data_IF_892004159549
#
_entry.id   IF_892004159549
#
_cell.length_a   1.000
_cell.length_b   1.000
_cell.length_c   1.000
_cell.angle_alpha   90.00
_cell.angle_beta   90.00
_cell.angle_gamma   90.00
#
_symmetry.space_group_name_H-M   'P 1'
#
loop_
_entity.id
_entity.type
_entity.pdbx_description
1 polymer ?
#
# COMPACT_ATOMS: atom_id res chain seq x y z
N UNK A 1 -21.24 76.55 -43.08
CA UNK A 1 -22.47 77.20 -43.80
C UNK A 1 -23.06 75.70 -44.03
N UNK A 2 -24.44 76.44 -43.72
CA UNK A 2 -25.84 75.30 -43.85
C UNK A 2 -25.79 74.06 -43.02
N UNK A 3 -26.73 73.88 -42.52
CA UNK A 3 -27.19 73.06 -41.37
C UNK A 3 -28.31 72.33 -42.03
N UNK A 4 -28.80 71.29 -41.79
CA UNK A 4 -29.96 71.10 -41.73
C UNK A 4 -30.83 69.91 -41.08
N UNK A 5 -31.40 70.05 -40.51
CA UNK A 5 -32.53 69.07 -39.29
C UNK A 5 -33.23 67.82 -39.98
N UNK A 6 -32.61 66.76 -38.83
CA UNK A 6 -33.46 65.51 -39.17
C UNK A 6 -34.54 66.09 -38.17
N UNK A 7 -35.40 65.24 -38.55
CA UNK A 7 -37.14 65.63 -38.14
C UNK A 7 -37.00 63.83 -37.66
N UNK A 8 -37.50 63.96 -36.14
CA UNK A 8 -37.70 62.56 -35.17
C UNK A 8 -39.37 62.46 -35.22
N UNK A 9 -40.07 61.51 -35.91
CA UNK A 9 -41.13 60.85 -36.05
C UNK A 9 -41.08 59.77 -34.83
N UNK A 10 -41.75 60.30 -34.14
CA UNK A 10 -42.56 59.15 -32.95
C UNK A 10 -43.13 58.64 -33.63
N UNK A 11 -43.37 56.74 -33.48
CA UNK A 11 -43.94 55.70 -33.63
C UNK A 11 -44.54 55.05 -32.07
N UNK A 12 -45.68 55.24 -31.79
CA UNK A 12 -46.58 54.89 -30.34
C UNK A 12 -46.40 53.30 -30.92
N UNK A 13 -45.41 52.55 -30.38
CA UNK A 13 -45.69 51.40 -30.24
C UNK A 13 -47.00 50.45 -29.44
N UNK A 14 -48.12 50.45 -29.41
CA UNK A 14 -49.07 50.44 -28.25
C UNK A 14 -48.73 48.14 -28.41
N UNK A 15 -48.33 48.24 -26.85
CA UNK A 15 -47.96 46.77 -26.40
C UNK A 15 -49.22 46.25 -26.22
N UNK A 16 -49.49 44.89 -27.10
CA UNK A 16 -50.46 43.93 -26.73
C UNK A 16 -50.08 42.98 -25.90
N UNK A 17 -49.91 42.76 -24.69
CA UNK A 17 -49.89 42.04 -23.52
C UNK A 17 -50.85 40.85 -23.84
N UNK A 18 -50.20 39.90 -24.60
CA UNK A 18 -50.81 38.50 -24.67
C UNK A 18 -50.16 37.83 -23.25
N UNK A 19 -51.59 37.34 -22.66
CA UNK A 19 -51.41 36.44 -21.40
C UNK A 19 -50.76 35.06 -21.99
N UNK A 20 -49.83 34.06 -22.25
CA UNK A 20 -49.65 33.00 -22.10
C UNK A 20 -49.99 32.15 -21.05
N UNK A 21 -50.85 31.50 -21.38
CA UNK A 21 -51.42 30.65 -20.48
C UNK A 21 -50.52 29.58 -20.22
N UNK A 22 -50.22 29.01 -18.96
CA UNK A 22 -49.30 28.36 -18.81
C UNK A 22 -49.42 26.83 -19.66
N UNK A 23 -48.71 26.68 -20.54
CA UNK A 23 -48.98 25.12 -20.97
C UNK A 23 -48.30 23.95 -20.28
N UNK A 24 -49.39 23.32 -20.30
CA UNK A 24 -49.24 22.02 -19.89
C UNK A 24 -48.37 20.97 -20.47
N UNK A 25 -46.98 20.23 -19.89
CA UNK A 25 -45.99 19.69 -20.59
C UNK A 25 -46.81 18.56 -21.34
N UNK A 26 -46.18 18.41 -22.94
CA UNK A 26 -46.96 17.09 -23.57
C UNK A 26 -46.26 15.98 -23.02
N UNK A 27 -47.70 14.66 -22.53
CA UNK A 27 -48.01 13.84 -22.06
C UNK A 27 -46.62 12.71 -21.61
N UNK A 28 -46.07 12.88 -22.39
CA UNK A 28 -44.94 12.01 -22.87
C UNK A 28 -43.58 13.05 -21.28
N UNK A 29 -43.61 14.09 -21.16
CA UNK A 29 -42.14 14.78 -20.50
C UNK A 29 -42.85 14.36 -18.92
N UNK A 30 -44.43 14.93 -18.72
CA UNK A 30 -45.07 14.52 -17.42
C UNK A 30 -44.75 12.92 -17.46
N UNK A 31 -44.76 11.88 -18.28
CA UNK A 31 -44.51 10.50 -17.43
C UNK A 31 -42.92 10.10 -17.47
N UNK A 32 -42.38 10.93 -17.87
CA UNK A 32 -40.67 10.93 -17.89
C UNK A 32 -40.51 11.80 -16.19
N UNK A 33 -40.72 12.51 -16.05
CA UNK A 33 -41.11 13.33 -14.92
C UNK A 33 -41.32 12.70 -13.20
N UNK A 34 -43.02 12.22 -13.91
CA UNK A 34 -43.43 11.25 -12.57
C UNK A 34 -42.17 9.72 -12.31
N UNK A 35 -41.89 9.18 -13.77
CA UNK A 35 -40.93 8.14 -13.47
C UNK A 35 -39.36 8.33 -12.83
N UNK A 36 -38.87 9.16 -12.92
CA UNK A 36 -37.88 10.36 -12.16
C UNK A 36 -37.68 10.15 -10.72
N UNK A 37 -39.10 11.22 -10.31
CA UNK A 37 -39.47 11.02 -9.04
C UNK A 37 -39.43 9.69 -8.12
N UNK A 38 -40.59 8.72 -8.88
CA UNK A 38 -40.68 8.08 -8.04
C UNK A 38 -39.25 6.98 -7.86
N UNK A 39 -38.24 6.71 -9.22
CA UNK A 39 -37.00 6.27 -8.84
C UNK A 39 -36.22 6.61 -7.93
N UNK A 40 -36.09 8.02 -8.15
CA UNK A 40 -35.18 8.53 -7.05
C UNK A 40 -35.81 8.89 -5.26
N UNK A 41 -37.23 8.81 -5.39
CA UNK A 41 -37.94 8.27 -3.55
C UNK A 41 -37.71 7.12 -3.34
N UNK A 42 -37.48 6.16 -4.07
CA UNK A 42 -37.17 4.59 -4.39
C UNK A 42 -35.89 4.39 -3.61
N UNK A 43 -34.72 5.22 -4.39
CA UNK A 43 -33.45 4.84 -4.26
C UNK A 43 -33.17 5.86 -2.92
N UNK A 44 -33.85 7.05 -2.46
CA UNK A 44 -33.45 7.52 -1.20
C UNK A 44 -33.91 6.68 0.25
N UNK A 45 -35.08 6.01 -0.13
CA UNK A 45 -35.30 4.94 0.74
C UNK A 45 -35.22 3.88 1.28
N UNK A 46 -34.64 3.44 -0.12
CA UNK A 46 -33.47 1.95 0.10
C UNK A 46 -31.79 2.60 0.99
N UNK A 47 -31.71 3.93 0.27
CA UNK A 47 -30.30 4.16 0.80
C UNK A 47 -30.28 4.76 2.50
N UNK A 48 -31.24 5.14 3.04
CA UNK A 48 -31.69 5.88 4.14
C UNK A 48 -31.94 4.31 4.93
N UNK A 49 -32.63 3.41 4.33
CA UNK A 49 -32.62 1.90 5.13
C UNK A 49 -31.19 1.20 5.29
N UNK A 50 -30.05 1.79 4.53
CA UNK A 50 -28.74 1.37 4.34
C UNK A 50 -28.41 0.17 3.40
N UNK A 51 -29.34 0.34 2.51
CA UNK A 51 -29.50 -1.09 1.66
C UNK A 51 -28.69 -0.65 0.52
N UNK A 52 -27.37 -0.13 0.07
CA UNK A 52 -27.09 0.33 -0.52
C UNK A 52 -26.76 -0.64 -1.92
N UNK A 53 -26.61 -1.44 -1.42
CA UNK A 53 -26.21 -2.87 -2.82
C UNK A 53 -27.78 -2.41 -3.69
N UNK A 54 -28.94 -2.44 -2.98
CA UNK A 54 -29.50 -2.46 -3.41
C UNK A 54 -30.36 -1.06 -4.09
N UNK A 55 -29.82 -0.25 -3.75
CA UNK A 55 -30.31 1.52 -4.12
C UNK A 55 -29.14 1.52 -5.23
N UNK A 56 -27.61 0.61 -5.46
CA UNK A 56 -26.72 1.28 -6.67
C UNK A 56 -27.45 1.20 -8.42
N UNK A 57 -28.39 0.56 -8.26
CA UNK A 57 -28.67 0.23 -9.95
C UNK A 57 -29.77 1.50 -9.77
N UNK A 58 -30.43 2.30 -8.82
CA UNK A 58 -31.30 3.18 -9.01
C UNK A 58 -30.34 4.47 -9.05
N UNK A 59 -29.10 4.69 -7.87
CA UNK A 59 -27.90 5.91 -8.38
C UNK A 59 -27.66 6.15 -9.71
N UNK A 60 -27.08 4.54 -10.35
CA UNK A 60 -26.29 4.80 -11.72
C UNK A 60 -27.52 5.12 -12.44
N UNK A 61 -28.74 4.42 -12.14
CA UNK A 61 -29.92 5.76 -13.55
C UNK A 61 -30.02 6.74 -13.48
N UNK A 62 -30.06 7.40 -11.90
CA UNK A 62 -30.61 8.74 -11.79
C UNK A 62 -29.28 9.88 -12.46
N UNK A 63 -27.97 9.16 -12.39
CA UNK A 63 -27.06 9.70 -12.13
C UNK A 63 -26.96 9.62 -14.16
N UNK A 64 -27.65 8.75 -14.85
CA UNK A 64 -27.41 8.76 -16.15
C UNK A 64 -28.25 9.52 -16.93
N UNK A 65 -29.39 9.89 -15.96
CA UNK A 65 -30.78 11.01 -16.48
C UNK A 65 -30.13 12.52 -16.09
N UNK A 66 -29.49 12.88 -14.80
CA UNK A 66 -29.56 13.77 -14.09
C UNK A 66 -27.70 13.89 -14.08
N UNK A 67 -27.01 13.89 -14.76
CA UNK A 67 -25.25 13.89 -14.41
C UNK A 67 -25.04 15.08 -13.56
N UNK A 68 -25.63 15.99 -13.61
CA UNK A 68 -25.34 17.44 -12.43
C UNK A 68 -25.29 17.32 -11.06
N UNK A 69 -26.23 16.27 -10.68
CA UNK A 69 -26.50 15.97 -9.36
C UNK A 69 -25.79 15.86 -7.88
N UNK A 70 -25.10 16.24 -7.35
CA UNK A 70 -24.06 15.66 -7.45
C UNK A 70 -24.10 14.40 -6.20
N UNK A 71 -25.38 14.75 -4.93
CA UNK A 71 -25.75 13.40 -3.97
C UNK A 71 -26.11 12.39 -5.19
N UNK A 72 -26.49 12.30 -6.18
CA UNK A 72 -26.70 11.10 -7.17
C UNK A 72 -25.32 10.66 -7.35
N UNK A 73 -24.46 11.37 -7.82
CA UNK A 73 -22.80 10.88 -7.80
C UNK A 73 -22.30 10.13 -6.38
N UNK A 74 -22.36 11.01 -5.22
CA UNK A 74 -22.03 10.44 -4.07
C UNK A 74 -22.52 8.92 -3.78
N UNK A 75 -23.98 9.16 -3.45
CA UNK A 75 -24.64 7.79 -3.36
C UNK A 75 -24.27 6.30 -4.26
N UNK A 76 -24.14 6.88 -5.65
CA UNK A 76 -23.58 6.09 -6.39
C UNK A 76 -22.33 5.72 -6.25
N UNK A 77 -21.38 6.32 -6.17
CA UNK A 77 -19.78 6.07 -5.39
C UNK A 77 -19.76 5.24 -4.35
N UNK A 78 -21.04 5.67 -2.87
CA UNK A 78 -20.46 4.61 -2.09
C UNK A 78 -21.25 3.38 -1.97
N UNK A 79 -22.14 3.63 -3.23
CA UNK A 79 -22.56 1.93 -3.79
C UNK A 79 -21.95 1.13 -4.26
N UNK A 80 -21.46 1.74 -5.12
CA UNK A 80 -19.84 1.03 -5.55
C UNK A 80 -18.66 0.42 -4.29
N UNK A 81 -18.21 1.12 -3.56
CA UNK A 81 -17.51 0.93 -2.57
C UNK A 81 -18.16 -0.17 -1.76
N UNK A 82 -19.17 -0.52 -1.27
CA UNK A 82 -20.13 -1.25 -0.80
C UNK A 82 -20.08 -2.47 -1.38
N UNK A 83 -20.28 -2.50 -2.32
CA UNK A 83 -20.32 -3.63 -3.44
C UNK A 83 -18.75 -3.81 -3.55
N UNK A 84 -17.87 -3.13 -3.38
CA UNK A 84 -16.05 -3.68 -3.31
C UNK A 84 -16.09 -4.79 -2.71
N UNK A 85 -16.72 -4.29 -1.37
CA UNK A 85 -16.40 -5.30 -0.39
C UNK A 85 -17.52 -6.85 -0.75
N UNK A 86 -17.71 -7.18 -1.39
CA UNK A 86 -18.84 -8.43 -2.26
C UNK A 86 -17.99 -9.19 -2.81
N UNK A 87 -17.07 -8.18 -3.65
CA UNK A 87 -16.64 -8.99 -4.80
C UNK A 87 -14.99 -9.62 -4.28
N UNK A 88 -14.79 -10.96 -4.79
CA UNK A 88 -13.63 -11.61 -4.37
C UNK A 88 -12.51 -11.38 -5.15
N UNK A 89 -13.18 -10.91 -6.80
CA UNK A 89 -11.79 -11.18 -8.00
C UNK A 89 -11.23 -9.68 -7.06
N UNK A 90 -9.57 -9.86 -7.00
CA UNK A 90 -9.31 -8.41 -6.71
C UNK A 90 -9.40 -7.37 -7.92
N UNK A 91 -9.05 -7.97 -9.55
CA UNK A 91 -9.04 -7.17 -10.39
C UNK A 91 -10.48 -6.56 -10.20
N UNK A 92 -11.22 -7.22 -10.66
CA UNK A 92 -12.83 -6.50 -10.72
C UNK A 92 -13.19 -5.38 -9.24
N UNK A 93 -12.68 -5.69 -7.76
CA UNK A 93 -12.70 -5.17 -6.93
C UNK A 93 -11.85 -4.05 -7.10
N UNK A 94 -10.89 -3.86 -7.24
CA UNK A 94 -9.92 -2.54 -7.58
C UNK A 94 -11.08 -1.88 -8.88
N UNK A 95 -11.32 -2.44 -9.68
CA UNK A 95 -11.95 -1.98 -11.14
C UNK A 95 -13.07 -1.07 -10.35
N UNK A 96 -13.90 -1.92 -9.61
CA UNK A 96 -15.14 -0.60 -8.95
C UNK A 96 -14.67 -0.18 -7.79
N UNK A 97 -13.40 -0.48 -7.16
CA UNK A 97 -12.87 0.78 -6.48
C UNK A 97 -12.57 1.85 -7.13
N UNK A 98 -12.16 2.03 -7.78
CA UNK A 98 -11.42 2.86 -9.01
C UNK A 98 -12.78 3.82 -9.31
N UNK A 99 -13.89 3.03 -9.89
CA UNK A 99 -15.35 3.31 -10.31
C UNK A 99 -15.97 4.58 -9.35
N UNK A 100 -15.96 3.92 -8.04
CA UNK A 100 -16.57 4.36 -6.60
C UNK A 100 -15.75 5.43 -6.88
N UNK A 101 -13.94 5.88 -6.42
CA UNK A 101 -14.01 6.70 -6.32
C UNK A 101 -13.52 7.89 -7.65
N UNK A 102 -13.60 7.52 -8.37
CA UNK A 102 -14.05 8.18 -9.70
C UNK A 102 -15.26 8.88 -9.38
N UNK A 103 -16.80 8.85 -9.35
CA UNK A 103 -17.80 8.95 -8.74
C UNK A 103 -17.91 9.58 -7.17
N UNK A 104 -17.20 9.85 -6.29
CA UNK A 104 -16.85 10.24 -5.46
C UNK A 104 -16.03 11.74 -5.76
N UNK A 105 -15.23 11.63 -6.41
CA UNK A 105 -14.57 12.82 -7.02
C UNK A 105 -15.42 13.87 -7.89
N UNK A 106 -16.11 13.01 -8.27
CA UNK A 106 -17.20 13.86 -9.72
C UNK A 106 -18.36 14.61 -8.82
N UNK A 107 -18.66 13.66 -7.87
CA UNK A 107 -19.47 14.60 -6.44
C UNK A 107 -19.16 15.73 -5.66
N UNK A 108 -17.76 15.70 -5.78
CA UNK A 108 -17.01 16.91 -4.85
C UNK A 108 -16.94 18.13 -5.87
N UNK A 109 -16.84 17.47 -7.31
CA UNK A 109 -16.65 18.74 -8.26
C UNK A 109 -17.62 19.06 -8.54
N UNK A 110 -18.84 18.52 -8.07
CA UNK A 110 -20.15 19.24 -8.32
C UNK A 110 -20.74 19.93 -7.19
N UNK A 111 -19.55 20.44 -6.31
CA UNK A 111 -19.90 20.82 -4.86
C UNK A 111 -19.83 20.22 -3.69
N UNK A 112 -20.35 18.72 -3.71
CA UNK A 112 -20.56 18.10 -2.75
C UNK A 112 -19.59 17.68 -1.69
N UNK A 113 -20.01 18.50 -0.61
CA UNK A 113 -18.82 18.80 1.08
C UNK A 113 -18.86 18.25 2.07
N UNK A 114 -19.81 16.90 1.83
CA UNK A 114 -20.13 16.27 2.80
C UNK A 114 -18.98 15.55 3.74
N UNK A 115 -19.45 14.64 4.78
CA UNK A 115 -18.14 14.08 5.83
C UNK A 115 -17.83 13.08 5.39
N UNK A 116 -18.49 12.40 4.30
CA UNK A 116 -18.67 11.37 4.14
C UNK A 116 -17.56 11.56 3.00
N UNK A 117 -17.72 12.21 1.84
CA UNK A 117 -16.68 12.66 0.51
C UNK A 117 -15.34 12.91 1.15
N UNK A 118 -15.27 13.75 2.45
CA UNK A 118 -14.27 14.44 2.70
C UNK A 118 -13.18 13.13 3.23
N UNK A 119 -13.56 12.61 4.34
CA UNK A 119 -12.88 10.76 4.81
C UNK A 119 -12.36 9.98 3.44
N UNK A 120 -13.67 9.45 2.76
CA UNK A 120 -13.30 9.01 1.91
C UNK A 120 -12.25 9.05 1.17
N UNK A 121 -12.24 10.37 0.49
CA UNK A 121 -11.26 11.08 -0.61
C UNK A 121 -9.94 11.06 -0.13
N UNK A 122 -9.53 11.24 1.28
CA UNK A 122 -8.82 11.71 2.56
C UNK A 122 -8.14 9.94 2.54
N UNK A 123 -8.78 8.73 3.05
CA UNK A 123 -8.22 7.87 3.32
C UNK A 123 -7.77 7.36 2.02
N UNK A 124 -8.53 7.26 0.72
CA UNK A 124 -7.89 7.03 -0.52
C UNK A 124 -6.71 7.91 -0.72
N UNK A 125 -6.69 9.00 -0.90
CA UNK A 125 -5.31 9.82 -0.72
C UNK A 125 -4.06 9.31 -0.13
N UNK A 126 -4.47 9.02 1.36
CA UNK A 126 -3.51 8.28 2.33
C UNK A 126 -3.08 6.82 1.49
N UNK A 127 -3.70 6.17 1.05
CA UNK A 127 -3.74 4.99 0.25
C UNK A 127 -2.62 5.44 -0.83
N UNK A 128 -2.64 5.83 -1.72
CA UNK A 128 -2.34 6.51 -2.96
C UNK A 128 -0.97 7.16 -1.99
N UNK A 129 -0.97 8.11 -1.16
CA UNK A 129 0.31 8.24 -0.99
C UNK A 129 1.29 7.74 -0.36
N UNK A 130 0.46 6.50 0.62
CA UNK A 130 1.18 5.15 1.13
C UNK A 130 1.86 4.77 -0.03
N UNK A 131 0.88 3.85 -0.76
CA UNK A 131 1.61 3.00 -2.15
C UNK A 131 2.95 3.86 -2.75
N UNK A 132 2.67 5.17 -3.04
CA UNK A 132 3.56 5.74 -3.82
C UNK A 132 4.38 6.28 -3.29
N UNK A 133 4.43 6.57 -1.89
CA UNK A 133 5.52 6.48 -0.80
C UNK A 133 6.48 5.51 -1.00
N UNK A 134 5.41 4.30 -0.75
CA UNK A 134 6.31 2.99 -0.56
C UNK A 134 6.96 2.33 -1.78
N UNK A 135 6.72 3.32 -3.07
CA UNK A 135 7.41 2.41 -4.37
C UNK A 135 6.45 1.27 -4.74
N UNK A 136 5.57 0.57 -4.23
CA UNK A 136 4.25 -0.13 -4.31
C UNK A 136 3.73 0.24 -5.76
N UNK A 137 3.56 -0.55 -6.64
CA UNK A 137 2.88 -0.88 -7.90
C UNK A 137 1.59 -1.00 -7.39
N UNK A 138 0.55 0.27 -7.65
CA UNK A 138 -0.80 0.23 -7.56
C UNK A 138 -1.27 -1.35 -7.92
N UNK A 139 -0.71 -1.51 -8.80
CA UNK A 139 -1.24 -3.44 -9.51
C UNK A 139 -0.62 -4.31 -8.83
N UNK A 140 -0.12 -4.36 -7.45
CA UNK A 140 -0.23 -5.13 -6.48
C UNK A 140 -1.61 -6.23 -6.12
N UNK A 141 -2.55 -5.79 -7.23
CA UNK A 141 -3.62 -6.97 -6.61
C UNK A 141 -3.16 -8.08 -6.93
N UNK A 142 -2.96 -9.38 -5.95
CA UNK A 142 -2.85 -10.77 -6.87
C UNK A 142 -3.81 -11.08 -7.64
N UNK A 143 -3.08 -11.01 -8.79
CA UNK A 143 -4.03 -11.03 -10.48
C UNK A 143 -3.96 -12.66 -10.42
N UNK A 144 -4.28 -13.43 -9.83
CA UNK A 144 -4.64 -14.92 -9.85
C UNK A 144 -5.86 -14.95 -9.69
N UNK A 145 -6.27 -15.49 -10.73
CA UNK A 145 -7.83 -15.78 -10.75
C UNK A 145 -7.78 -17.37 -11.18
N UNK A 146 -8.64 -17.92 -10.28
CA UNK A 146 -8.65 -19.62 -10.75
C UNK A 146 -9.47 -19.82 -11.37
N UNK A 147 -8.95 -21.05 -12.28
CA UNK A 147 -9.81 -21.45 -13.61
C UNK A 147 -11.46 -21.40 -13.35
N UNK A 148 -12.09 -21.13 -14.23
CA UNK A 148 -13.73 -20.93 -13.74
C UNK A 148 -14.13 -22.05 -13.01
N UNK A 149 -13.71 -23.16 -12.94
CA UNK A 149 -14.36 -24.42 -12.66
C UNK A 149 -13.68 -25.04 -11.39
N UNK A 150 -12.60 -24.18 -10.78
CA UNK A 150 -12.07 -24.19 -9.69
C UNK A 150 -12.84 -22.80 -8.53
N UNK A 151 -12.85 -21.37 -9.43
CA UNK A 151 -13.87 -20.48 -8.59
C UNK A 151 -15.00 -20.97 -7.91
N UNK A 152 -16.03 -21.73 -8.94
CA UNK A 152 -17.20 -22.16 -8.08
C UNK A 152 -16.91 -22.98 -7.02
N UNK A 153 -15.99 -23.88 -7.04
CA UNK A 153 -15.80 -24.82 -5.43
C UNK A 153 -14.85 -23.62 -4.69
N UNK A 154 -14.11 -22.93 -5.16
CA UNK A 154 -13.80 -21.87 -4.10
C UNK A 154 -14.91 -21.24 -3.47
N UNK A 155 -15.42 -20.83 -4.31
CA UNK A 155 -16.92 -20.16 -3.56
C UNK A 155 -17.41 -20.67 -2.84
N UNK A 156 -18.01 -21.74 -2.98
CA UNK A 156 -18.65 -22.90 -1.59
C UNK A 156 -17.54 -23.12 -0.69
N UNK A 157 -16.10 -23.85 -1.11
CA UNK A 157 -15.16 -23.63 0.18
C UNK A 157 -15.31 -22.16 0.84
N UNK A 158 -15.42 -21.28 0.58
CA UNK A 158 -15.87 -19.88 1.42
C UNK A 158 -16.82 -20.05 2.37
N UNK A 159 -18.18 -20.60 1.53
CA UNK A 159 -19.12 -20.61 2.49
C UNK A 159 -19.35 -21.28 3.40
N UNK A 160 -18.61 -22.90 2.81
CA UNK A 160 -18.39 -23.79 4.21
C UNK A 160 -17.69 -22.99 5.06
N UNK A 161 -16.64 -22.56 5.26
CA UNK A 161 -15.49 -21.66 6.19
C UNK A 161 -15.84 -20.38 7.12
N UNK A 162 -17.21 -19.89 6.29
CA UNK A 162 -17.96 -19.25 6.91
C UNK A 162 -19.19 -19.56 7.66
N UNK A 163 -19.69 -20.94 7.68
CA UNK A 163 -20.48 -21.90 8.54
C UNK A 163 -19.90 -22.55 9.21
N UNK A 164 -18.13 -22.47 9.57
CA UNK A 164 -17.40 -23.46 10.52
C UNK A 164 -17.31 -24.63 9.73
N UNK A 165 -18.06 -25.03 8.73
CA UNK A 165 -17.71 -26.46 8.68
C UNK A 165 -16.13 -26.45 7.98
N UNK A 166 -15.35 -26.46 8.66
CA UNK A 166 -13.57 -26.61 8.42
C UNK A 166 -13.28 -28.18 7.79
N UNK A 167 -13.88 -29.14 7.60
CA UNK A 167 -13.91 -30.31 7.06
C UNK A 167 -14.56 -30.06 5.51
N UNK A 168 -16.01 -29.67 5.22
CA UNK A 168 -15.74 -29.46 4.11
C UNK A 168 -15.53 -28.12 3.69
N UNK A 169 -15.08 -27.43 3.89
CA UNK A 169 -13.73 -26.35 3.59
C UNK A 169 -12.70 -26.46 3.48
N UNK A 170 -12.22 -27.62 4.09
CA UNK A 170 -10.83 -28.40 3.31
C UNK A 170 -10.85 -28.87 2.19
N UNK A 171 -11.66 -30.04 1.89
CA UNK A 171 -12.41 -30.89 0.79
C UNK A 171 -12.40 -29.69 -0.02
N UNK A 172 -13.49 -28.78 -0.37
CA UNK A 172 -13.69 -27.65 -0.95
C UNK A 172 -11.93 -26.51 -1.89
N UNK A 173 -11.68 -26.64 -0.55
CA UNK A 173 -10.27 -25.68 -1.32
C UNK A 173 -9.53 -26.66 -1.79
N UNK A 174 -8.98 -28.37 -1.41
CA UNK A 174 -8.16 -28.65 -1.97
C UNK A 174 -8.57 -29.27 -3.27
N UNK A 175 -10.14 -29.28 -3.25
CA UNK A 175 -10.70 -30.00 -4.80
C UNK A 175 -10.34 -28.46 -5.78
N UNK A 176 -10.42 -27.07 -5.42
CA UNK A 176 -9.98 -26.06 -5.82
C UNK A 176 -8.55 -26.33 -6.56
N UNK A 177 -7.96 -26.60 -5.60
CA UNK A 177 -6.15 -26.76 -5.59
C UNK A 177 -6.05 -27.42 -6.98
N UNK A 178 -6.88 -28.46 -6.97
CA UNK A 178 -6.86 -29.51 -7.80
C UNK A 178 -7.36 -29.21 -9.47
N UNK A 179 -8.27 -28.34 -9.50
CA UNK A 179 -8.69 -27.88 -10.72
C UNK A 179 -7.71 -26.19 -11.17
N UNK A 180 -7.24 -26.28 -10.35
CA UNK A 180 -6.11 -25.02 -10.47
C UNK A 180 -5.04 -25.02 -9.60
N UNK A 181 -4.13 -25.96 -9.98
CA UNK A 181 -2.87 -26.31 -9.61
C UNK A 181 -1.71 -25.03 -9.22
N UNK A 182 -1.79 -23.85 -9.62
CA UNK A 182 -1.17 -22.68 -9.62
C UNK A 182 -2.31 -22.11 -8.76
N UNK A 183 -3.26 -22.06 -8.22
CA UNK A 183 -4.03 -21.09 -7.47
C UNK A 183 -3.32 -20.76 -5.91
N UNK A 184 -2.43 -19.78 -5.82
CA UNK A 184 -1.96 -19.65 -4.23
C UNK A 184 -3.27 -19.91 -3.41
N UNK A 185 -4.46 -19.11 -3.67
CA UNK A 185 -5.11 -19.02 -2.38
C UNK A 185 -5.71 -20.56 -2.04
N UNK A 186 -6.29 -20.88 -3.13
CA UNK A 186 -6.52 -22.57 -2.57
C UNK A 186 -6.13 -23.22 -1.92
N UNK A 187 -4.41 -23.14 -2.34
CA UNK A 187 -3.46 -23.76 -1.11
C UNK A 187 -3.58 -23.44 0.15
N UNK A 188 -3.18 -21.68 0.16
CA UNK A 188 -3.05 -21.65 1.65
C UNK A 188 -4.94 -21.64 2.22
N UNK A 189 -5.82 -21.50 2.13
CA UNK A 189 -7.08 -21.71 2.56
C UNK A 189 -7.65 -22.53 2.77
N UNK A 190 -6.73 -24.28 2.10
CA UNK A 190 -6.99 -25.34 2.69
C UNK A 190 -6.12 -25.65 3.55
N UNK A 191 -4.89 -25.42 3.51
CA UNK A 191 -3.95 -24.68 5.06
C UNK A 191 -4.76 -23.93 6.67
N UNK A 192 -5.26 -23.00 6.22
CA UNK A 192 -5.93 -22.84 7.25
C UNK A 192 -6.81 -22.92 7.64
N UNK A 193 -8.31 -23.88 6.74
CA UNK A 193 -9.22 -24.71 7.18
C UNK A 193 -8.81 -26.19 8.14
N UNK A 194 -7.11 -26.59 7.74
CA UNK A 194 -7.08 -27.53 8.41
C UNK A 194 -5.97 -26.81 9.90
N UNK A 195 -5.67 -25.70 10.00
CA UNK A 195 -5.48 -24.86 11.60
C UNK A 195 -6.50 -25.09 12.33
N UNK A 196 -7.48 -24.39 11.61
CA UNK A 196 -8.70 -24.13 12.03
C UNK A 196 -9.32 -25.58 12.95
N UNK A 197 -9.12 -27.11 12.57
CA UNK A 197 -9.62 -27.85 12.37
C UNK A 197 -8.05 -28.57 13.70
N UNK A 198 -6.99 -27.27 14.42
CA UNK A 198 -5.83 -28.26 15.00
C UNK A 198 -5.12 -29.07 14.32
N UNK A 199 -5.48 -29.43 12.89
CA UNK A 199 -4.77 -30.21 12.13
C UNK A 199 -2.93 -29.88 11.84
N UNK A 200 -2.39 -29.24 12.66
CA UNK A 200 -1.32 -28.01 12.11
C UNK A 200 0.04 -29.42 11.09
N UNK A 201 -0.02 -30.27 11.25
CA UNK A 201 0.82 -31.31 10.00
C UNK A 201 0.35 -30.88 8.85
N UNK A 202 -1.26 -31.44 8.58
CA UNK A 202 -1.69 -31.30 7.11
C UNK A 202 -1.96 -29.53 6.89
N UNK A 203 -1.88 -28.72 8.19
CA UNK A 203 -1.89 -27.02 7.50
C UNK A 203 -0.56 -27.24 6.90
N UNK A 204 0.70 -27.12 7.35
CA UNK A 204 1.88 -27.40 7.13
C UNK A 204 2.34 -27.60 5.66
N UNK A 205 1.49 -28.49 5.44
CA UNK A 205 1.76 -29.45 3.80
C UNK A 205 1.15 -28.38 2.95
N UNK A 206 0.35 -27.88 3.33
CA UNK A 206 -0.12 -26.35 2.86
C UNK A 206 0.25 -25.75 2.50
N UNK A 207 0.52 -24.93 3.66
CA UNK A 207 1.13 -23.75 3.04
C UNK A 207 2.11 -24.08 3.39
N UNK A 208 3.37 -24.82 2.83
CA UNK A 208 4.55 -25.36 2.02
C UNK A 208 4.03 -24.87 0.43
N UNK A 209 3.06 -25.65 0.15
CA UNK A 209 2.49 -25.36 -1.30
C UNK A 209 2.33 -24.32 -1.84
N UNK A 210 1.18 -23.43 -0.84
CA UNK A 210 0.86 -21.90 -1.14
C UNK A 210 2.62 -21.32 -1.48
N UNK A 211 3.36 -21.76 -0.71
CA UNK A 211 4.97 -20.64 -0.64
C UNK A 211 5.56 -20.84 -1.83
N UNK A 212 5.56 -22.38 -2.17
CA UNK A 212 5.86 -23.57 -3.29
C UNK A 212 5.32 -22.30 -5.24
N UNK A 213 4.14 -21.95 -4.44
CA UNK A 213 3.58 -20.85 -5.75
C UNK A 213 4.29 -19.72 -5.82
N UNK A 214 3.97 -18.86 -4.83
CA UNK A 214 4.43 -17.58 -4.51
C UNK A 214 5.12 -17.77 -3.11
N UNK A 215 6.35 -17.58 -3.15
CA UNK A 215 6.95 -17.56 -2.28
C UNK A 215 7.62 -16.12 -2.06
N UNK A 216 6.89 -15.05 -2.52
CA UNK A 216 6.81 -13.49 -2.25
C UNK A 216 6.03 -12.81 -1.71
N UNK A 217 4.89 -13.55 -0.98
CA UNK A 217 3.64 -13.49 -0.27
C UNK A 217 3.96 -14.14 1.05
N UNK A 218 3.49 -12.59 2.13
CA UNK A 218 4.00 -13.05 3.38
C UNK A 218 2.98 -14.29 4.26
N UNK A 219 1.55 -14.63 3.73
CA UNK A 219 0.42 -14.20 4.52
C UNK A 219 0.72 -16.88 4.53
N UNK A 220 1.29 -17.07 3.50
CA UNK A 220 1.61 -18.26 3.72
C UNK A 220 2.73 -18.88 4.84
N UNK A 221 3.90 -18.00 4.63
CA UNK A 221 4.50 -18.06 5.92
C UNK A 221 3.99 -17.77 7.74
N UNK A 222 3.43 -16.73 7.39
CA UNK A 222 2.79 -15.88 8.51
C UNK A 222 1.84 -16.69 9.11
N UNK A 223 0.60 -18.18 8.39
CA UNK A 223 -0.25 -18.86 8.86
C UNK A 223 0.49 -19.89 8.88
N UNK A 224 1.81 -20.29 8.64
CA UNK A 224 2.45 -21.19 8.65
C UNK A 224 3.14 -21.24 10.06
N UNK A 225 3.71 -19.94 10.34
CA UNK A 225 4.25 -19.57 12.04
C UNK A 225 2.99 -19.70 13.19
N UNK A 226 2.10 -19.56 12.91
CA UNK A 226 0.70 -19.34 13.91
C UNK A 226 0.24 -21.01 14.03
N UNK A 227 0.24 -22.11 12.55
CA UNK A 227 0.66 -23.18 13.14
C UNK A 227 1.68 -24.00 13.80
N UNK A 228 2.82 -23.46 13.72
CA UNK A 228 3.88 -24.18 14.34
C UNK A 228 4.13 -23.50 16.00
N UNK A 229 3.37 -22.46 16.25
CA UNK A 229 3.24 -21.63 17.62
C UNK A 229 2.15 -22.44 17.95
N UNK A 230 1.16 -23.20 17.46
CA UNK A 230 -0.12 -23.85 18.44
C UNK A 230 0.22 -25.13 18.55
N UNK A 231 1.72 -25.79 17.85
CA UNK A 231 1.48 -27.00 18.11
C UNK A 231 2.85 -26.87 19.24
N UNK A 232 3.28 -26.08 19.13
CA UNK A 232 4.32 -25.85 20.61
C UNK A 232 5.29 -25.68 20.09
N UNK A 233 6.09 -25.43 18.94
CA UNK A 233 7.10 -25.18 18.58
C UNK A 233 7.55 -23.98 17.85
N UNK A 234 7.41 -22.91 19.51
CA UNK A 234 7.84 -21.35 19.13
C UNK A 234 9.38 -21.13 18.00
N UNK A 235 10.31 -22.50 17.51
CA UNK A 235 11.14 -22.27 17.52
C UNK A 235 10.79 -22.13 15.55
N UNK A 236 10.30 -23.04 15.41
CA UNK A 236 9.59 -23.22 13.97
C UNK A 236 8.83 -22.19 13.35
N UNK A 237 8.16 -21.57 14.53
CA UNK A 237 6.99 -20.58 14.37
C UNK A 237 8.18 -19.34 13.86
N UNK A 238 9.30 -19.04 15.46
CA UNK A 238 9.94 -17.58 14.62
C UNK A 238 10.57 -17.71 12.98
N UNK A 239 11.19 -19.22 12.44
CA UNK A 239 11.79 -19.22 11.36
C UNK A 239 10.69 -18.50 10.15
N UNK A 240 9.51 -19.00 10.72
CA UNK A 240 8.44 -18.36 9.34
C UNK A 240 8.32 -16.83 10.12
N UNK A 241 7.68 -16.98 10.58
CA UNK A 241 7.67 -15.05 11.06
C UNK A 241 8.87 -14.66 10.19
N UNK A 242 10.37 -14.65 10.07
CA UNK A 242 11.09 -14.36 9.73
C UNK A 242 11.02 -13.94 8.16
N UNK A 243 10.65 -15.32 7.71
CA UNK A 243 10.54 -15.51 6.47
C UNK A 243 9.39 -14.19 6.46
N UNK A 244 8.35 -14.74 6.76
CA UNK A 244 7.20 -13.50 6.37
C UNK A 244 7.71 -11.78 6.27
N UNK A 245 8.23 -11.69 7.10
CA UNK A 245 9.02 -10.27 6.93
C UNK A 245 9.98 -10.03 5.98
N UNK A 246 10.59 -11.26 5.64
CA UNK A 246 11.46 -10.73 4.46
C UNK A 246 10.82 -10.84 3.07
N UNK A 247 9.84 -11.94 2.97
CA UNK A 247 8.32 -11.74 2.08
C UNK A 247 8.31 -9.99 1.99
N UNK A 248 7.70 -9.79 2.87
CA UNK A 248 7.28 -8.08 3.26
C UNK A 248 7.49 -7.40 3.41
N UNK A 249 8.87 -6.99 4.00
CA UNK A 249 9.22 -6.36 5.22
C UNK A 249 8.10 -4.83 4.96
N UNK A 250 7.67 -4.48 4.46
CA UNK A 250 6.57 -2.67 4.02
C UNK A 250 5.54 -3.09 4.86
N UNK A 251 4.99 -4.05 5.02
CA UNK A 251 3.66 -5.03 5.48
C UNK A 251 3.91 -4.88 6.82
N UNK A 252 2.78 -3.94 7.71
CA UNK A 252 2.52 -3.87 8.74
C UNK A 252 2.31 -5.89 9.56
N UNK A 253 1.33 -6.52 8.80
CA UNK A 253 0.94 -7.77 9.30
C UNK A 253 2.15 -8.69 9.75
N UNK A 254 3.50 -8.88 9.06
CA UNK A 254 4.85 -9.73 9.68
C UNK A 254 5.08 -9.07 10.57
N UNK A 255 4.98 -8.03 11.05
CA UNK A 255 5.52 -7.53 11.98
C UNK A 255 4.29 -7.72 13.28
N UNK A 256 3.45 -7.59 13.05
CA UNK A 256 2.39 -7.66 14.62
C UNK A 256 2.90 -9.27 14.97
N UNK A 257 3.32 -10.29 13.93
CA UNK A 257 3.35 -11.77 14.59
C UNK A 257 4.15 -12.24 15.22
N UNK A 258 5.57 -11.41 14.48
CA UNK A 258 6.54 -11.76 14.97
C UNK A 258 6.74 -10.91 16.47
N UNK A 259 6.18 -9.79 16.83
CA UNK A 259 6.05 -9.05 18.13
C UNK A 259 5.12 -9.97 18.94
N UNK A 260 4.15 -10.30 18.75
CA UNK A 260 3.38 -11.40 19.33
C UNK A 260 4.03 -12.44 19.42
N UNK A 261 5.05 -13.15 19.21
CA UNK A 261 5.61 -14.41 19.24
C UNK A 261 6.61 -14.03 20.19
N UNK A 262 7.32 -12.45 20.01
CA UNK A 262 8.42 -11.98 21.05
C UNK A 262 7.98 -11.97 22.32
N UNK A 263 6.57 -11.38 22.28
CA UNK A 263 6.10 -11.43 23.87
C UNK A 263 6.15 -12.65 24.60
N UNK A 264 5.84 -13.67 23.72
CA UNK A 264 5.30 -15.01 24.30
C UNK A 264 6.49 -15.65 24.41
N UNK A 265 7.80 -15.41 24.13
CA UNK A 265 9.20 -16.15 24.11
C UNK A 265 10.19 -15.55 24.41
N UNK A 266 10.17 -14.74 25.61
CA UNK A 266 11.85 -13.51 25.96
C UNK A 266 12.21 -13.04 25.06
N UNK A 267 11.88 -13.05 24.40
CA UNK A 267 12.25 -12.09 23.10
C UNK A 267 11.57 -10.75 22.38
N UNK A 268 12.33 -9.80 22.02
CA UNK A 268 12.11 -8.52 21.78
C UNK A 268 12.23 -8.28 20.22
N UNK A 269 11.48 -7.39 19.31
CA UNK A 269 11.89 -6.59 18.24
C UNK A 269 12.40 -5.23 18.46
N UNK A 270 13.50 -5.21 18.16
CA UNK A 270 14.42 -4.40 18.32
C UNK A 270 15.12 -3.44 17.00
N UNK A 271 14.78 -2.08 16.80
CA UNK A 271 15.14 -2.03 15.39
C UNK A 271 16.18 -1.18 15.65
N UNK A 272 17.65 -1.55 14.81
CA UNK A 272 18.67 -0.91 14.83
C UNK A 272 18.68 0.39 14.93
N UNK A 273 19.16 1.80 15.96
CA UNK A 273 19.17 2.84 15.86
C UNK A 273 20.32 3.52 15.04
N UNK A 274 19.66 4.14 13.69
CA UNK A 274 20.54 4.93 12.74
C UNK A 274 20.19 6.40 12.59
N UNK A 275 20.68 7.29 12.61
CA UNK A 275 20.11 8.57 12.39
C UNK A 275 21.09 8.64 11.38
N UNK A 276 20.63 9.17 9.84
CA UNK A 276 21.28 9.55 9.07
C UNK A 276 20.92 11.23 8.53
N UNK A 277 21.32 11.82 8.27
CA UNK A 277 21.23 13.14 7.60
C UNK A 277 19.94 13.24 6.77
N UNK A 278 19.41 13.99 6.63
CA UNK A 278 18.04 14.28 5.88
C UNK A 278 18.90 14.75 4.50
N UNK A 279 18.43 13.85 3.59
CA UNK A 279 18.54 14.04 2.36
C UNK A 279 17.24 14.14 1.60
N UNK A 280 17.06 15.59 0.81
CA UNK A 280 15.78 15.43 0.53
C UNK A 280 15.64 15.49 -0.77
N UNK A 281 16.55 15.51 -2.33
CA UNK A 281 16.18 15.51 -3.46
C UNK A 281 17.54 15.29 -3.80
N UNK A 282 18.23 14.57 -4.96
CA UNK A 282 19.39 14.24 -5.73
C UNK A 282 19.42 15.74 -6.74
N UNK A 283 18.84 16.78 -6.83
CA UNK A 283 18.75 18.27 -7.59
C UNK A 283 19.51 19.49 -6.16
N UNK A 284 19.29 18.59 -4.73
CA UNK A 284 19.54 19.52 -3.51
C UNK A 284 21.23 20.22 -3.57
N UNK A 285 21.49 20.97 -4.00
CA UNK A 285 22.61 22.03 -3.46
C UNK A 285 22.89 21.14 -1.88
N UNK A 286 24.34 20.29 -2.22
CA UNK A 286 25.01 20.15 -1.22
C UNK A 286 24.79 21.12 -0.16
N UNK A 287 24.15 21.19 0.93
CA UNK A 287 23.73 21.48 2.66
C UNK A 287 24.71 20.80 3.33
N UNK A 288 26.14 21.28 3.64
CA UNK A 288 26.71 21.03 4.87
C UNK A 288 26.19 21.75 6.01
N UNK A 289 25.65 20.68 7.17
CA UNK A 289 25.56 21.51 8.38
C UNK A 289 26.73 21.59 8.98
N UNK A 290 27.01 23.42 9.61
CA UNK A 290 28.03 23.76 10.13
C UNK A 290 28.58 22.50 11.72
N UNK A 291 27.61 22.22 12.08
CA UNK A 291 27.86 21.55 13.36
C UNK A 291 28.40 19.94 12.70
N UNK A 292 27.78 19.29 11.41
CA UNK A 292 28.25 18.25 11.21
C UNK A 292 30.11 18.27 10.56
N UNK A 293 30.20 19.59 9.67
CA UNK A 293 31.49 19.96 9.57
C UNK A 293 32.45 20.50 10.73
N UNK A 294 32.02 20.53 11.91
CA UNK A 294 32.71 20.84 13.05
C UNK A 294 32.84 19.94 14.02
N UNK A 295 32.12 18.43 13.89
CA UNK A 295 32.27 17.14 14.51
C UNK A 295 33.36 16.39 14.09
N UNK A 296 34.42 16.82 14.80
CA UNK A 296 35.96 16.14 14.79
C UNK A 296 36.28 14.97 15.03
N UNK A 297 35.65 14.69 16.38
CA UNK A 297 36.03 13.52 16.83
C UNK A 297 35.05 12.01 17.45
N UNK A 298 33.74 12.01 16.75
CA UNK A 298 32.69 11.40 16.87
C UNK A 298 33.07 10.76 15.30
N UNK A 299 33.39 11.38 14.52
CA UNK A 299 32.74 10.69 12.62
C UNK A 299 32.12 11.19 12.11
N UNK A 300 31.27 11.88 12.82
CA UNK A 300 29.82 12.66 12.17
C UNK A 300 30.60 13.21 11.28
N UNK A 301 31.39 13.91 11.09
CA UNK A 301 31.93 14.70 10.08
C UNK A 301 32.20 13.75 8.47
N UNK A 302 32.13 12.72 8.60
CA UNK A 302 32.03 11.57 7.29
C UNK A 302 30.82 12.16 7.00
N UNK A 303 29.70 11.67 7.64
CA UNK A 303 28.57 12.08 7.07
C UNK A 303 28.37 12.85 5.43
N UNK A 304 29.31 14.05 4.99
CA UNK A 304 29.88 14.75 4.34
C UNK A 304 29.91 14.23 2.87
N UNK A 305 31.07 12.71 3.22
CA UNK A 305 31.43 12.38 2.00
C UNK A 305 30.20 10.94 1.54
N UNK A 306 29.09 10.66 2.45
CA UNK A 306 27.76 10.21 2.18
C UNK A 306 27.12 11.27 1.22
N UNK A 307 26.89 12.10 1.79
CA UNK A 307 26.09 13.60 1.05
C UNK A 307 26.46 13.70 -0.37
N UNK A 308 27.90 14.00 -0.51
CA UNK A 308 28.60 14.13 -1.76
C UNK A 308 28.54 13.00 -2.55
N UNK A 309 28.47 11.64 -1.79
CA UNK A 309 28.14 10.58 -3.04
C UNK A 309 26.92 10.15 -3.87
N UNK A 310 25.82 10.59 -2.68
CA UNK A 310 24.93 10.60 -3.21
C UNK A 310 24.31 11.92 -4.09
N UNK A 311 24.74 13.07 -4.25
CA UNK A 311 24.65 13.79 -4.56
C UNK A 311 25.27 13.80 -6.26
N UNK A 312 26.74 13.22 -6.11
CA UNK A 312 27.13 12.93 -7.54
C UNK A 312 26.69 12.20 -8.01
N UNK A 313 25.92 11.42 -6.96
CA UNK A 313 25.25 10.00 -8.10
C UNK A 313 23.86 10.71 -8.70
N UNK A 314 23.31 11.04 -7.76
CA UNK A 314 21.82 11.93 -7.95
C UNK A 314 22.00 12.44 -9.87
N UNK A 315 23.34 13.68 -9.64
CA UNK A 315 23.90 14.40 -10.76
C UNK A 315 24.04 13.44 -12.18
N UNK A 316 24.93 12.72 -12.00
CA UNK A 316 24.92 11.83 -12.75
C UNK A 316 23.72 10.99 -13.91
N UNK A 317 22.93 10.11 -13.15
CA UNK A 317 21.63 9.99 -13.36
C UNK A 317 20.61 11.23 -14.12
N UNK A 318 20.60 12.26 -13.58
CA UNK A 318 19.82 13.14 -14.37
C UNK A 318 20.38 13.97 -15.55
N UNK A 319 21.88 13.70 -15.68
CA UNK A 319 22.69 14.39 -17.16
C UNK A 319 22.50 12.95 -17.81
N UNK A 320 22.03 11.77 -17.79
CA UNK A 320 21.76 11.26 -18.95
C UNK A 320 20.93 11.62 -20.29
N UNK A 321 21.27 11.50 -21.25
CA UNK A 321 20.53 12.51 -22.43
C UNK A 321 19.13 11.29 -22.54
N UNK A 322 18.71 12.18 -22.33
CA UNK A 322 16.85 11.57 -22.52
C UNK A 322 16.84 10.99 -24.02
N UNK A 323 16.88 9.73 -24.45
CA UNK A 323 16.25 9.30 -25.28
C UNK A 323 15.28 9.62 -25.45
N UNK A 324 15.13 11.17 -26.58
CA UNK A 324 13.53 11.53 -26.81
C UNK A 324 12.74 10.59 -27.76
N UNK A 325 11.80 10.41 -27.47
CA UNK A 325 10.88 9.47 -28.17
C UNK A 325 9.04 9.25 -28.18
N UNK A 326 9.07 10.54 -27.66
CA UNK A 326 7.59 11.01 -28.05
C UNK A 326 7.10 12.24 -28.24
N UNK A 327 6.87 12.56 -29.58
CA UNK A 327 6.26 14.04 -29.44
C UNK A 327 5.00 14.48 -28.44
N UNK A 328 5.27 14.68 -27.53
CA UNK A 328 3.78 15.51 -26.82
C UNK A 328 4.38 16.89 -25.91
N UNK A 329 3.84 18.13 -26.79
CA UNK A 329 4.75 18.97 -26.22
C UNK A 329 3.97 19.18 -24.65
N UNK A 330 3.32 19.05 -24.14
CA UNK A 330 2.36 19.02 -23.17
C UNK A 330 2.62 18.58 -22.17
N UNK A 331 3.91 17.31 -22.05
CA UNK A 331 4.29 16.64 -20.94
C UNK A 331 5.04 17.71 -20.09
N UNK A 332 4.70 18.00 -18.85
CA UNK A 332 4.98 18.28 -17.66
C UNK A 332 6.43 16.81 -17.29
N UNK A 333 7.49 17.51 -17.83
CA UNK A 333 8.73 17.01 -17.86
C UNK A 333 8.94 16.48 -15.63
N UNK A 334 8.46 15.54 -15.98
CA UNK A 334 8.65 15.08 -14.29
C UNK A 334 10.09 14.43 -14.64
N UNK A 335 10.72 15.01 -13.93
CA UNK A 335 12.27 15.01 -13.82
C UNK A 335 12.83 13.31 -13.87
N UNK A 336 13.01 12.87 -14.91
CA UNK A 336 13.04 11.72 -15.27
C UNK A 336 14.08 10.94 -14.89
N UNK A 337 13.44 9.56 -14.01
CA UNK A 337 13.89 8.80 -13.77
C UNK A 337 14.99 8.30 -13.01
N UNK A 338 15.32 9.10 -12.50
CA UNK A 338 16.36 9.05 -11.11
C UNK A 338 15.62 7.73 -10.03
N UNK A 339 15.99 7.07 -9.78
CA UNK A 339 15.58 6.08 -8.75
C UNK A 339 16.45 5.47 -8.19
N UNK A 340 16.33 5.91 -6.56
CA UNK A 340 17.49 5.58 -5.44
C UNK A 340 17.33 4.07 -5.13
N UNK A 341 18.23 3.50 -5.17
CA UNK A 341 18.70 1.43 -4.85
C UNK A 341 19.13 1.69 -3.63
N UNK A 342 18.93 0.16 -3.52
CA UNK A 342 19.78 -0.38 -2.61
C UNK A 342 21.26 0.17 -2.73
N UNK A 343 21.76 -0.79 -3.92
CA UNK A 343 23.13 -0.65 -4.35
C UNK A 343 23.68 1.04 -4.10
N UNK A 344 23.45 1.39 -4.30
CA UNK A 344 23.51 3.18 -4.34
C UNK A 344 23.68 3.56 -2.77
N UNK A 345 22.62 3.21 -1.79
CA UNK A 345 22.51 3.77 -0.76
C UNK A 345 24.05 2.67 0.01
N UNK A 346 24.17 1.78 -0.59
CA UNK A 346 24.45 1.11 0.03
C UNK A 346 26.42 1.41 -0.11
N UNK A 347 26.53 1.60 -1.21
CA UNK A 347 28.06 2.57 -2.08
C UNK A 347 27.99 3.62 -1.34
N UNK A 348 27.08 4.87 -1.01
CA UNK A 348 27.11 6.00 -0.33
C UNK A 348 27.48 5.66 1.19
N UNK A 349 27.03 4.49 1.72
CA UNK A 349 27.42 4.29 3.56
C UNK A 349 28.90 4.06 3.53
N UNK A 350 29.06 2.85 2.74
CA UNK A 350 30.70 2.71 2.36
C UNK A 350 31.74 3.33 1.95
N UNK A 351 31.52 4.81 1.39
CA UNK A 351 32.45 5.88 1.51
C UNK A 351 32.71 6.42 2.26
N UNK A 352 31.39 6.59 3.38
CA UNK A 352 31.65 6.92 4.44
C UNK A 352 32.39 6.51 5.55
N UNK A 353 32.47 5.17 4.91
CA UNK A 353 32.91 4.18 6.59
C UNK A 353 34.63 4.09 6.21
N UNK A 354 34.86 4.28 4.64
CA UNK A 354 36.33 4.18 3.95
C UNK A 354 36.92 5.69 4.50
N UNK A 355 36.19 6.78 4.41
CA UNK A 355 36.91 7.86 5.42
C UNK A 355 36.71 7.76 6.79
N UNK A 356 35.92 7.52 7.27
CA UNK A 356 35.97 6.69 9.19
C UNK A 356 36.96 6.19 9.44
N UNK A 357 37.99 4.73 8.38
CA UNK A 357 38.88 4.01 8.51
C UNK A 357 39.75 4.73 7.92
N UNK A 358 40.04 5.84 7.22
CA UNK A 358 41.40 6.89 7.16
C UNK A 358 41.24 7.40 8.13
N UNK A 359 40.62 7.75 8.96
CA UNK A 359 40.32 9.02 9.99
C UNK A 359 40.89 8.00 11.09
N UNK A 360 40.47 7.04 11.40
CA UNK A 360 40.94 6.21 12.77
C UNK A 360 42.19 5.50 12.52
N UNK A 361 43.04 5.27 10.78
CA UNK A 361 44.21 4.86 11.05
C UNK A 361 45.03 6.07 11.02
N UNK A 362 44.91 6.95 10.63
CA UNK A 362 45.57 8.73 10.97
C UNK A 362 45.59 9.01 12.42
N UNK A 363 44.57 8.43 13.06
CA UNK A 363 44.77 9.06 14.39
C UNK A 363 44.07 10.25 15.06
N UNK A 364 43.06 10.50 13.29
CA UNK A 364 42.59 11.92 13.77
C UNK A 364 41.02 11.75 14.79
N UNK A 365 40.56 10.49 14.48
CA UNK A 365 39.23 9.89 15.60
C UNK A 365 39.86 8.62 16.22
N UNK A 366 39.45 8.37 17.25
CA UNK A 366 39.16 6.84 18.44
C UNK A 366 38.14 5.88 18.48
N UNK A 367 38.44 4.95 17.77
CA UNK A 367 36.88 3.89 17.83
C UNK A 367 35.86 3.96 18.85
N UNK A 368 36.46 4.26 20.29
CA UNK A 368 35.55 4.30 21.26
C UNK A 368 34.61 5.86 21.39
N UNK A 369 34.80 6.18 20.60
CA UNK A 369 34.36 7.94 20.55
C UNK A 369 33.29 8.16 19.44
N UNK A 370 33.60 7.12 18.53
CA UNK A 370 32.28 7.24 17.09
C UNK A 370 31.36 7.24 17.87
N UNK A 371 30.09 8.32 17.10
CA UNK A 371 28.69 8.17 17.06
C UNK A 371 28.02 6.77 16.64
N UNK A 372 26.84 6.34 17.32
CA UNK A 372 26.18 5.13 17.77
C UNK A 372 25.67 4.81 16.25
N UNK A 373 25.44 6.11 15.16
CA UNK A 373 24.84 5.36 14.10
C UNK A 373 26.08 4.81 13.09
N UNK A 374 27.05 5.62 13.47
CA UNK A 374 28.59 5.11 12.45
C UNK A 374 28.83 3.75 12.98
N UNK A 375 28.81 3.48 14.70
CA UNK A 375 29.32 2.22 15.19
C UNK A 375 28.57 1.19 14.61
N UNK A 376 27.03 1.00 14.47
CA UNK A 376 26.13 0.22 14.58
C UNK A 376 25.82 0.25 12.47
N UNK A 377 26.84 1.06 11.92
CA UNK A 377 26.43 0.64 10.38
C UNK A 377 27.78 0.07 10.39
N UNK A 378 28.96 0.29 10.67
CA UNK A 378 30.66 -0.56 10.90
C UNK A 378 29.76 -1.82 11.17
N UNK A 379 29.24 -2.39 12.41
CA UNK A 379 28.95 -3.44 12.86
C UNK A 379 27.99 -4.15 11.73
N UNK A 380 27.20 -3.62 10.84
CA UNK A 380 26.35 -4.23 9.94
C UNK A 380 27.05 -4.47 8.46
N UNK A 381 27.70 -3.24 8.21
CA UNK A 381 29.08 -3.82 7.16
C UNK A 381 29.76 -5.37 7.29
N UNK A 382 30.54 -4.99 8.47
CA UNK A 382 31.36 -6.09 9.00
C UNK A 382 31.16 -7.30 8.80
N UNK A 383 29.38 -7.37 9.29
CA UNK A 383 27.94 -9.01 9.37
C UNK A 383 27.99 -9.14 7.67
N UNK A 384 28.21 -8.56 6.90
CA UNK A 384 27.62 -8.69 5.73
C UNK A 384 25.85 -8.17 5.20
N UNK A 385 25.32 -7.16 6.28
CA UNK A 385 24.19 -7.59 6.58
C UNK A 385 23.85 -5.66 6.46
N UNK A 386 24.68 -4.67 5.72
CA UNK A 386 24.51 -3.48 5.99
C UNK A 386 23.49 -3.24 4.59
N UNK A 387 23.38 -3.91 3.69
CA UNK A 387 22.29 -3.96 2.63
C UNK A 387 20.93 -4.60 2.97
N UNK A 388 20.81 -5.86 3.66
CA UNK A 388 19.60 -6.50 4.24
C UNK A 388 18.49 -5.06 5.22
N UNK A 389 19.32 -4.28 6.19
CA UNK A 389 18.86 -3.48 6.81
C UNK A 389 18.65 -2.27 6.46
N UNK A 390 19.58 -1.79 4.76
CA UNK A 390 19.20 -1.01 3.58
C UNK A 390 17.63 -1.24 3.26
N UNK A 391 17.84 -2.51 3.16
CA UNK A 391 16.16 -2.52 2.18
C UNK A 391 15.03 -2.59 3.20
N UNK A 392 15.45 -3.06 4.08
CA UNK A 392 13.77 -3.28 5.49
C UNK A 392 13.97 -1.92 6.28
N UNK A 393 15.17 -1.53 6.17
CA UNK A 393 14.60 -0.01 7.57
C UNK A 393 14.99 1.21 7.04
N UNK A 394 15.60 1.50 5.98
CA UNK A 394 15.78 2.51 5.09
C UNK A 394 14.76 3.30 3.67
N UNK A 395 13.98 2.20 3.89
CA UNK A 395 12.84 2.85 2.77
C UNK A 395 12.66 3.61 2.57
N UNK A 396 12.30 3.85 0.81
CA UNK A 396 12.04 5.27 0.23
C UNK A 396 11.34 4.36 -0.79
N UNK A 397 10.87 5.07 -1.80
CA UNK A 397 9.85 4.95 -2.93
C UNK A 397 11.13 4.22 -4.09
N UNK A 398 12.32 4.64 -4.18
CA UNK A 398 13.10 3.74 -4.80
C UNK A 398 13.71 2.52 -4.32
N UNK A 399 14.17 2.36 -2.80
CA UNK A 399 14.51 1.08 -2.18
C UNK A 399 13.11 -0.01 -2.26
N UNK A 400 12.40 0.86 -2.16
CA UNK A 400 10.57 -0.44 -2.16
C UNK A 400 10.52 -0.87 -3.26
N UNK A 401 11.09 -0.25 -4.64
CA UNK A 401 10.69 -0.49 -5.60
C UNK A 401 12.11 -1.80 -6.31
N UNK A 402 13.30 -1.14 -5.71
CA UNK A 402 14.38 -2.50 -5.91
C UNK A 402 14.65 -3.53 -5.07
N UNK A 403 13.95 -3.64 -4.07
CA UNK A 403 13.35 -4.56 -3.11
C UNK A 403 13.50 -6.24 -3.53
N UNK A 404 12.36 -6.29 -4.25
CA UNK A 404 12.01 -7.72 -5.37
C UNK A 404 13.31 -8.36 -5.28
N UNK A 405 14.09 -7.82 -6.44
CA UNK A 405 15.10 -7.82 -7.43
C UNK A 405 16.39 -7.90 -6.12
N UNK A 406 16.39 -7.16 -5.22
CA UNK A 406 17.34 -7.44 -3.90
C UNK A 406 17.32 -8.94 -3.28
N UNK A 407 16.07 -9.34 -2.50
CA UNK A 407 15.12 -9.70 -2.19
C UNK A 407 15.69 -11.79 -2.88
N UNK A 408 15.40 -11.58 -4.14
CA UNK A 408 15.77 -12.50 -4.98
C UNK A 408 17.47 -13.53 -4.84
N UNK A 409 18.59 -12.04 -4.38
CA UNK A 409 19.62 -12.62 -4.46
C UNK A 409 20.08 -12.43 -3.21
N UNK A 410 19.32 -12.14 -2.15
CA UNK A 410 19.98 -11.78 -0.82
C UNK A 410 19.14 -12.10 -0.26
N UNK A 411 18.00 -13.26 -0.11
CA UNK A 411 17.05 -13.62 0.84
C UNK A 411 18.19 -13.74 2.52
N UNK A 412 19.36 -14.62 2.06
CA UNK A 412 20.01 -15.19 3.27
C UNK A 412 20.35 -14.10 4.55
N UNK A 413 21.11 -12.91 3.41
CA UNK A 413 21.39 -12.05 4.24
C UNK A 413 20.63 -11.19 5.12
N UNK A 414 18.75 -10.98 4.62
CA UNK A 414 17.82 -10.66 4.93
C UNK A 414 17.31 -11.15 5.91
N UNK A 415 17.77 -12.36 6.27
CA UNK A 415 17.30 -13.94 7.37
C UNK A 415 17.82 -13.52 8.48
N UNK A 416 19.13 -13.54 7.98
CA UNK A 416 20.64 -13.40 8.83
C UNK A 416 19.86 -11.97 9.79
N UNK A 417 19.75 -11.01 8.85
CA UNK A 417 19.50 -9.42 9.67
C UNK A 417 18.43 -9.43 10.63
N UNK A 418 17.19 -10.11 9.73
CA UNK A 418 16.34 -10.46 10.61
C UNK A 418 16.28 -11.08 12.18
N UNK A 419 16.92 -12.20 12.48
CA UNK A 419 17.80 -13.02 13.07
C UNK A 419 18.45 -12.69 13.94
N UNK A 420 19.34 -12.09 13.67
CA UNK A 420 20.64 -11.30 13.98
C UNK A 420 20.29 -10.11 15.18
N UNK A 421 19.66 -9.09 14.31
CA UNK A 421 19.89 -7.42 14.63
C UNK A 421 18.32 -7.29 14.81
N UNK A 422 17.13 -7.26 14.62
CA UNK A 422 16.22 -7.30 14.94
C UNK A 422 15.35 -8.19 16.05
N UNK A 423 15.62 -9.49 16.02
CA UNK A 423 14.99 -9.38 17.11
C UNK A 423 16.46 -10.47 18.39
N UNK A 424 16.53 -9.97 19.64
CA UNK A 424 17.29 -10.20 20.60
C UNK A 424 16.17 -10.71 21.95
N UNK A 425 17.07 -11.00 22.39
CA UNK A 425 16.81 -11.78 24.44
C UNK A 425 16.10 -10.50 24.80
N UNK A 426 15.10 -11.17 25.53
CA UNK A 426 14.35 -9.63 26.46
C UNK A 426 15.48 -9.91 27.45
N UNK A 427 15.59 -8.66 28.72
CA UNK A 427 16.22 -8.22 29.38
C UNK A 427 15.47 -9.24 29.98
N UNK A 428 16.70 -10.01 31.20
CA UNK A 428 15.68 -10.56 32.77
C UNK A 428 15.72 -10.22 33.31
N UNK A 429 13.83 -9.79 33.71
CA UNK A 429 13.60 -9.09 34.56
C UNK A 429 14.03 -9.58 35.43
N UNK A 430 14.68 -9.30 36.94
CA UNK A 430 15.21 -9.62 38.16
C UNK A 430 13.49 -10.01 38.79
N UNK A 431 13.07 -11.01 38.73
CA UNK A 431 12.03 -12.01 40.11
C UNK A 431 10.90 -12.31 39.49
N UNK A 432 10.99 -12.35 37.71
CA UNK A 432 9.81 -13.12 37.52
C UNK A 432 9.90 -14.76 36.94
N UNK A 433 9.66 -15.78 38.05
CA UNK A 433 9.59 -16.84 37.28
C UNK A 433 8.23 -16.87 36.40
N UNK A 434 8.58 -17.60 35.44
CA UNK A 434 7.94 -17.42 34.16
C UNK A 434 6.22 -18.13 34.03
N UNK A 435 5.01 -17.70 33.38
CA UNK A 435 3.84 -18.14 33.48
C UNK A 435 3.74 -20.11 33.35
N UNK A 436 3.50 -20.58 34.70
CA UNK A 436 3.11 -21.76 34.42
C UNK A 436 1.86 -22.24 33.44
N UNK A 437 2.12 -22.67 32.15
CA UNK A 437 1.06 -22.99 31.45
C UNK A 437 -0.18 -23.90 32.15
N UNK A 438 -1.29 -23.39 32.31
CA UNK A 438 -2.37 -24.01 32.66
C UNK A 438 -2.70 -25.02 31.22
N UNK A 439 -3.09 -26.11 31.41
CA UNK A 439 -3.65 -27.40 30.80
C UNK A 439 -5.11 -26.62 30.32
#
# INVERSE_FOLDING_TARGET
MMRSPVLFTALALSALQAQVAPQTPPATVAHHEANFESERKQAEELFAAKKYLEALPLYEDLCRQDPTVAVFAERHGQGLLDKEATIFDPSERLKVHLEGIKELKRARSLGDTSEYIRIALAEEAKTLTGAVASGIPLTVGYTYHGTPAAQVVFQEAEAAFKQSDWTGAVNLYMQAAVLDPSWYDAALYAGDSYFRRKDYPNAEVWFAKAIALDPDRETAYRYWGDALFHAGDPVGARAKFVEAVVAEPYSNLPFAEILQWAEHTDHQIVKPAITRPEFTTPDSVLKIDPELAASNQDGRSSWIVYQQYRVAHGARTLNQPIIAGSADANAVIQPSGYQHTIAEEHAALRAMLADIDAKLKGGKIVDTNLDLSIRTIRALERADVLGAWIAINAADAGIHADYPQYRAHHRKHLVDYVNGYLIREAPKSPGKSGPAFAE
#
